data_IF_920682810367
#
_entry.id   IF_920682810367
#
_cell.length_a   1.000
_cell.length_b   1.000
_cell.length_c   1.000
_cell.angle_alpha   90.00
_cell.angle_beta   90.00
_cell.angle_gamma   90.00
#
_symmetry.space_group_name_H-M   'P 1'
#
loop_
_entity.id
_entity.type
_entity.pdbx_description
1 polymer ?
#
# COMPACT_ATOMS: atom_id res chain seq x y z
N UNK A 1 24.10 12.48 1.08
CA UNK A 1 23.01 12.18 2.05
C UNK A 1 23.92 11.25 3.12
N UNK A 2 23.86 11.48 4.73
CA UNK A 2 23.88 10.55 5.18
C UNK A 2 23.81 8.98 4.98
N UNK A 3 24.54 8.29 4.56
CA UNK A 3 23.99 6.35 4.89
C UNK A 3 23.42 6.34 6.12
N UNK A 4 22.03 5.91 5.77
CA UNK A 4 21.45 5.18 7.19
C UNK A 4 22.47 3.82 7.49
N UNK A 5 22.72 3.57 8.52
CA UNK A 5 22.98 2.18 8.75
C UNK A 5 21.52 0.98 8.90
N UNK A 6 21.67 0.18 8.45
CA UNK A 6 20.87 -0.78 8.13
C UNK A 6 20.18 -1.32 9.45
N UNK A 7 20.73 -1.06 10.40
CA UNK A 7 20.00 -1.11 11.94
C UNK A 7 19.24 0.16 12.76
N UNK A 8 19.68 1.33 11.62
CA UNK A 8 19.01 2.62 11.66
C UNK A 8 18.12 2.42 11.17
N UNK A 9 17.99 2.20 10.23
CA UNK A 9 16.51 1.75 9.11
C UNK A 9 15.29 1.08 9.59
N UNK A 10 16.35 -0.32 10.04
CA UNK A 10 15.45 -1.01 10.69
C UNK A 10 14.86 -0.90 11.96
N UNK A 11 15.00 -0.07 12.60
CA UNK A 11 14.59 0.43 13.91
C UNK A 11 13.52 1.67 13.41
N UNK A 12 13.89 2.96 12.67
CA UNK A 12 12.76 3.25 12.39
C UNK A 12 11.58 3.23 11.98
N UNK A 13 11.83 1.70 10.60
CA UNK A 13 10.66 1.03 10.18
C UNK A 13 9.63 -0.01 11.18
N UNK A 14 10.44 -0.04 12.69
CA UNK A 14 9.90 -0.88 13.23
C UNK A 14 9.29 0.17 14.37
N UNK A 15 10.04 1.76 14.94
CA UNK A 15 9.10 2.41 15.70
C UNK A 15 7.41 3.05 14.76
N UNK A 16 7.85 2.49 13.37
CA UNK A 16 6.65 3.46 12.38
C UNK A 16 5.61 2.29 12.74
N UNK A 17 6.08 1.01 12.30
CA UNK A 17 4.90 0.30 12.66
C UNK A 17 4.06 0.10 13.67
N UNK A 18 4.93 0.06 14.58
CA UNK A 18 4.69 0.26 16.10
C UNK A 18 3.66 1.36 16.37
N UNK A 19 3.77 2.39 15.97
CA UNK A 19 3.21 3.87 15.94
C UNK A 19 1.69 3.67 15.29
N UNK A 20 1.65 3.10 13.98
CA UNK A 20 0.12 2.27 13.22
C UNK A 20 -0.23 1.42 14.01
N UNK A 21 0.60 0.79 14.72
CA UNK A 21 -0.49 -0.78 15.27
C UNK A 21 -1.22 0.20 16.31
N UNK A 22 -0.64 1.43 17.55
CA UNK A 22 -1.09 2.15 18.29
C UNK A 22 -2.49 2.60 17.86
N UNK A 23 -1.79 3.46 16.81
CA UNK A 23 -3.13 4.01 16.17
C UNK A 23 -4.43 3.32 15.71
N UNK A 24 -4.17 2.02 15.12
CA UNK A 24 -5.28 0.99 15.18
C UNK A 24 -6.16 0.95 16.62
N UNK A 25 -5.16 0.55 17.32
CA UNK A 25 -6.11 0.34 18.86
C UNK A 25 -6.98 1.25 19.49
N UNK A 26 -6.54 2.24 18.86
CA UNK A 26 -7.57 3.77 19.13
C UNK A 26 -8.89 3.71 18.39
N UNK A 27 -8.13 3.60 16.99
CA UNK A 27 -9.40 4.06 15.69
C UNK A 27 -10.66 2.79 15.88
N UNK A 28 -10.01 1.53 16.31
CA UNK A 28 -11.11 0.54 15.88
C UNK A 28 -12.44 0.88 16.83
N UNK A 29 -12.12 0.86 18.43
CA UNK A 29 -13.26 0.95 18.79
C UNK A 29 -13.94 2.69 18.68
N UNK A 30 -13.66 3.34 18.28
CA UNK A 30 -14.13 4.82 18.07
C UNK A 30 -14.98 4.76 16.61
N UNK A 31 -14.52 3.85 15.61
CA UNK A 31 -15.12 3.49 14.50
C UNK A 31 -16.42 2.44 14.64
N UNK A 32 -16.38 1.03 15.63
CA UNK A 32 -17.32 0.79 16.40
C UNK A 32 -18.45 1.22 17.00
N UNK A 33 -17.95 2.57 17.44
CA UNK A 33 -19.17 3.21 17.93
C UNK A 33 -19.72 3.91 17.28
N UNK A 34 -19.21 4.12 16.29
CA UNK A 34 -19.58 4.79 15.27
C UNK A 34 -20.32 4.65 14.51
N UNK A 35 -20.56 3.30 13.77
CA UNK A 35 -21.02 2.63 12.68
C UNK A 35 -21.57 1.37 13.04
N UNK A 36 -21.38 0.90 14.84
CA UNK A 36 -22.31 -0.27 15.49
C UNK A 36 -21.48 -1.49 15.07
N UNK A 37 -21.83 -2.84 15.18
CA UNK A 37 -21.36 -3.58 14.96
C UNK A 37 -21.54 -4.46 13.30
N UNK A 38 -23.24 -4.32 13.21
CA UNK A 38 -23.53 -4.63 11.67
C UNK A 38 -22.27 -3.78 10.98
N UNK A 39 -22.46 -2.44 10.94
CA UNK A 39 -21.72 -1.51 9.72
C UNK A 39 -20.01 -2.15 10.01
N UNK A 40 -19.04 -2.24 10.83
CA UNK A 40 -17.83 -3.00 11.22
C UNK A 40 -17.98 -4.23 10.17
N UNK A 41 -19.23 -5.34 10.83
CA UNK A 41 -18.75 -6.62 9.76
C UNK A 41 -18.73 -6.26 8.54
N UNK A 42 -19.80 -5.31 8.33
CA UNK A 42 -19.52 -4.80 6.37
C UNK A 42 -18.27 -5.01 5.88
N UNK A 43 -17.96 -3.52 6.81
CA UNK A 43 -16.06 -2.99 6.57
C UNK A 43 -15.57 -4.30 6.61
N UNK A 44 -15.11 -5.24 7.50
CA UNK A 44 -14.43 -5.77 7.36
C UNK A 44 -14.58 -6.92 6.36
N UNK A 45 -15.36 -7.26 5.89
CA UNK A 45 -15.94 -8.51 4.58
C UNK A 45 -15.42 -7.56 3.71
N UNK A 46 -15.76 -6.15 2.87
CA UNK A 46 -15.23 -5.39 2.16
C UNK A 46 -13.76 -5.26 2.37
N UNK A 47 -13.42 -5.37 3.59
CA UNK A 47 -11.59 -4.52 3.39
C UNK A 47 -10.99 -6.15 3.19
N UNK A 48 -11.06 -7.00 3.72
CA UNK A 48 -10.57 -8.53 3.22
C UNK A 48 -10.80 -8.58 1.45
N UNK A 49 -11.63 -8.44 0.90
CA UNK A 49 -11.73 -8.27 -0.22
C UNK A 49 -10.35 -7.14 -1.09
N UNK A 50 -10.48 -6.00 -0.81
CA UNK A 50 -9.55 -4.99 -0.93
C UNK A 50 -8.53 -5.54 -0.21
N UNK A 51 -7.81 -6.03 0.89
CA UNK A 51 -6.61 -6.31 1.12
C UNK A 51 -6.04 -7.41 0.29
N UNK A 52 -6.92 -8.39 -0.64
CA UNK A 52 -6.39 -9.15 -1.34
C UNK A 52 -5.80 -8.66 -2.36
N UNK A 53 -6.41 -7.94 -2.75
CA UNK A 53 -6.19 -7.03 -4.09
C UNK A 53 -5.14 -6.13 -3.82
N UNK A 54 -4.96 -5.31 -2.67
CA UNK A 54 -4.27 -4.49 -2.44
C UNK A 54 -2.78 -5.72 -2.26
N UNK A 55 -2.50 -6.59 -1.63
CA UNK A 55 -1.42 -7.65 -1.68
C UNK A 55 -0.83 -8.13 -3.17
N UNK A 56 -2.05 -8.11 -3.87
CA UNK A 56 -1.96 -8.88 -5.00
C UNK A 56 -0.97 -7.59 -6.06
N UNK A 57 -1.21 -6.09 -5.77
CA UNK A 57 -0.57 -5.00 -6.09
C UNK A 57 0.80 -4.73 -5.78
N UNK A 58 0.70 -4.96 -3.99
CA UNK A 58 1.83 -4.48 -3.78
C UNK A 58 2.51 -5.14 -3.38
N UNK A 59 2.44 -6.61 -3.24
CA UNK A 59 3.46 -7.69 -2.73
C UNK A 59 4.34 -8.18 -3.84
N UNK A 60 5.83 -7.62 -3.47
CA UNK A 60 7.22 -7.90 -4.11
C UNK A 60 7.53 -6.94 -5.01
N UNK A 61 6.67 -5.88 -5.49
CA UNK A 61 7.29 -4.97 -6.54
C UNK A 61 8.15 -3.72 -5.59
N UNK A 62 7.65 -4.00 -4.12
CA UNK A 62 8.50 -2.19 -3.54
C UNK A 62 9.56 -2.60 -3.61
N UNK A 63 10.12 -4.08 -3.42
CA UNK A 63 11.34 -5.00 -3.00
C UNK A 63 12.29 -5.26 -4.60
N UNK A 64 11.55 -5.31 -5.22
CA UNK A 64 12.04 -5.16 -6.80
C UNK A 64 12.37 -4.02 -6.83
N UNK A 65 11.81 -2.63 -6.62
CA UNK A 65 12.26 -1.37 -6.81
C UNK A 65 13.57 -1.40 -5.95
N UNK A 66 13.28 -1.87 -4.89
CA UNK A 66 14.34 -1.25 -3.80
C UNK A 66 15.89 -1.48 -4.41
N UNK A 67 15.38 -3.16 -4.72
CA UNK A 67 16.93 -4.10 -4.92
C UNK A 67 17.59 -3.37 -6.25
N UNK A 68 16.33 -3.16 -7.46
CA UNK A 68 17.41 -2.34 -8.35
C UNK A 68 17.70 -1.07 -8.00
N UNK A 69 17.15 -0.22 -7.51
CA UNK A 69 17.76 1.05 -7.21
C UNK A 69 19.40 0.57 -6.25
N UNK A 70 19.32 -0.07 -5.00
CA UNK A 70 20.29 -0.33 -4.47
C UNK A 70 21.43 -0.34 -5.38
N UNK A 71 21.03 -1.24 -6.36
CA UNK A 71 22.20 -2.31 -7.10
C UNK A 71 22.84 -0.90 -8.11
N UNK A 72 21.82 0.05 -8.58
CA UNK A 72 22.17 1.16 -9.39
C UNK A 72 22.96 2.31 -9.01
N UNK A 73 22.48 3.11 -7.53
CA UNK A 73 23.61 3.26 -6.46
C UNK A 73 24.67 3.42 -6.34
N UNK A 74 25.03 1.47 -6.02
CA UNK A 74 26.26 1.26 -5.63
C UNK A 74 27.07 1.00 -6.70
N UNK A 75 27.16 1.02 -7.81
CA UNK A 75 27.65 1.38 -9.17
C UNK A 75 27.99 2.65 -9.73
N UNK A 76 27.06 3.69 -9.07
CA UNK A 76 27.05 5.47 -9.25
C UNK A 76 26.19 5.85 -10.42
N UNK A 77 25.77 5.05 -11.20
CA UNK A 77 24.38 4.82 -11.96
C UNK A 77 23.02 5.92 -11.91
N UNK A 78 23.38 6.67 -11.07
CA UNK A 78 22.03 7.63 -10.48
C UNK A 78 20.98 7.84 -11.37
N UNK A 79 21.18 8.54 -12.50
CA UNK A 79 20.20 8.34 -13.74
C UNK A 79 19.46 7.27 -14.07
N UNK A 80 20.13 6.09 -14.31
CA UNK A 80 19.22 4.97 -14.23
C UNK A 80 18.15 4.43 -13.41
N UNK A 81 18.60 4.76 -11.75
CA UNK A 81 18.52 4.70 -10.94
C UNK A 81 17.20 5.36 -10.99
N UNK A 82 16.84 6.97 -11.23
CA UNK A 82 15.89 7.89 -11.28
C UNK A 82 15.07 7.20 -12.34
N UNK A 83 15.54 6.57 -14.07
CA UNK A 83 14.92 5.93 -15.18
C UNK A 83 14.02 4.84 -14.39
N UNK A 84 14.61 3.92 -14.02
CA UNK A 84 14.24 2.38 -13.51
C UNK A 84 12.63 2.65 -12.38
N UNK A 85 13.23 4.04 -11.36
CA UNK A 85 12.27 4.16 -10.74
C UNK A 85 11.05 5.18 -11.74
N UNK A 86 10.96 6.14 -12.78
CA UNK A 86 10.11 6.30 -13.14
C UNK A 86 9.40 5.30 -14.23
N UNK A 87 9.82 4.22 -14.64
CA UNK A 87 8.85 3.00 -15.54
C UNK A 87 8.45 2.16 -14.69
N UNK A 88 8.93 1.95 -13.42
CA UNK A 88 8.16 1.00 -12.14
C UNK A 88 6.68 2.01 -11.64
N UNK A 89 6.92 3.41 -11.61
CA UNK A 89 6.04 4.31 -11.19
C UNK A 89 5.27 4.42 -12.18
N UNK A 90 5.36 4.46 -13.68
CA UNK A 90 4.39 4.45 -14.82
C UNK A 90 3.45 3.16 -14.79
N UNK A 91 4.25 2.17 -14.87
CA UNK A 91 3.96 0.86 -14.76
C UNK A 91 2.68 -0.02 -13.25
N UNK A 92 3.07 0.64 -12.28
CA UNK A 92 2.29 0.51 -10.96
C UNK A 92 1.55 1.36 -10.95
N UNK A 93 1.21 2.47 -11.74
CA UNK A 93 0.37 3.72 -12.09
C UNK A 93 -1.41 2.75 -12.45
N UNK A 94 -0.09 2.66 -13.73
CA UNK A 94 -1.56 1.51 -15.05
C UNK A 94 -1.89 0.74 -14.49
N UNK A 95 -1.50 -0.74 -13.43
CA UNK A 95 -1.94 -1.57 -13.20
C UNK A 95 -2.80 -1.29 -12.35
N UNK A 96 -2.11 -0.24 -11.10
CA UNK A 96 -3.56 0.52 -9.91
C UNK A 96 -4.70 0.81 -10.55
N UNK A 97 -4.98 1.45 -11.53
CA UNK A 97 -5.64 1.81 -12.29
C UNK A 97 -6.86 0.68 -12.75
N UNK A 98 -5.74 -0.38 -13.27
CA UNK A 98 -6.70 -1.33 -13.67
C UNK A 98 -7.42 -1.90 -13.01
N UNK A 99 -6.75 -2.44 -11.57
CA UNK A 99 -7.11 -3.09 -10.63
C UNK A 99 -8.07 -2.11 -9.87
N UNK A 100 -8.34 -1.13 -9.40
CA UNK A 100 -9.15 -0.05 -9.35
C UNK A 100 -10.45 -0.41 -9.97
N UNK A 101 -10.56 0.09 -11.67
CA UNK A 101 -11.55 -0.29 -12.46
C UNK A 101 -11.78 -1.44 -12.54
N UNK A 102 -11.41 -3.05 -12.02
CA UNK A 102 -11.40 -4.11 -11.80
C UNK A 102 -12.33 -4.33 -10.77
N UNK A 103 -11.78 -4.05 -9.88
CA UNK A 103 -12.91 -3.94 -8.48
C UNK A 103 -14.23 -3.09 -8.40
N UNK A 104 -13.84 -1.97 -9.31
CA UNK A 104 -15.61 -1.36 -9.39
C UNK A 104 -16.10 -1.87 -9.86
N UNK A 105 -15.51 -2.53 -11.46
CA UNK A 105 -16.80 -3.32 -12.31
C UNK A 105 -17.33 -4.99 -11.23
N UNK A 106 -16.00 -5.31 -10.76
CA UNK A 106 -16.57 -6.85 -10.15
C UNK A 106 -16.98 -6.21 -8.58
N UNK A 107 -17.42 -5.20 -8.25
CA UNK A 107 -18.00 -4.57 -6.69
C UNK A 107 -19.16 -5.68 -6.74
N UNK A 108 -20.67 -5.57 -7.94
CA UNK A 108 -21.42 -6.16 -7.15
C UNK A 108 -21.14 -7.40 -7.37
N UNK A 109 -20.84 -8.38 -8.53
CA UNK A 109 -20.52 -9.74 -8.25
C UNK A 109 -20.01 -10.37 -6.93
N UNK A 110 -18.77 -9.46 -6.35
CA UNK A 110 -18.50 -10.05 -5.54
C UNK A 110 -19.17 -9.42 -4.15
N UNK A 111 -20.19 -8.34 -3.93
CA UNK A 111 -20.66 -8.85 -3.33
C UNK A 111 -22.08 -9.27 -2.70
N UNK A 112 -22.86 -10.09 -3.79
CA UNK A 112 -24.02 -10.95 -4.11
C UNK A 112 -23.02 -12.41 -3.42
N UNK A 113 -21.86 -12.67 -4.24
CA UNK A 113 -20.89 -13.90 -3.99
C UNK A 113 -20.50 -14.43 -2.30
N UNK A 114 -20.59 -12.74 -1.28
CA UNK A 114 -20.67 -13.06 0.08
C UNK A 114 -21.77 -12.92 0.52
N UNK A 115 -22.64 -12.47 -0.33
CA UNK A 115 -23.82 -12.78 0.78
C UNK A 115 -24.74 -11.19 0.94
N UNK A 116 -23.83 -10.50 0.99
CA UNK A 116 -23.91 -9.23 1.55
C UNK A 116 -24.22 -7.98 0.35
N UNK A 117 -25.27 -7.61 0.16
CA UNK A 117 -25.57 -6.76 -1.14
C UNK A 117 -25.54 -4.80 -0.66
N UNK A 118 -24.97 -4.63 0.85
CA UNK A 118 -24.84 -3.49 1.47
C UNK A 118 -23.12 -3.47 1.36
N UNK A 119 -22.35 -4.36 1.31
CA UNK A 119 -20.80 -4.26 0.70
C UNK A 119 -20.43 -3.30 -0.41
N UNK A 120 -21.30 -3.10 -1.23
CA UNK A 120 -20.91 -2.69 -3.07
C UNK A 120 -20.32 -1.47 -2.52
N UNK A 121 -21.45 -0.54 -1.82
CA UNK A 121 -20.84 0.67 -1.84
C UNK A 121 -19.24 0.79 -1.09
N UNK A 122 -18.92 -0.22 -0.12
CA UNK A 122 -17.68 -0.48 0.80
C UNK A 122 -16.77 -0.42 -0.55
N UNK A 123 -17.44 -1.13 -1.21
CA UNK A 123 -16.38 -1.88 -2.14
C UNK A 123 -15.70 -0.25 -3.21
N UNK A 124 -16.88 0.08 -3.50
CA UNK A 124 -16.62 1.03 -4.44
C UNK A 124 -15.70 2.08 -3.97
N UNK A 125 -15.74 2.47 -2.98
CA UNK A 125 -15.08 3.53 -2.06
C UNK A 125 -13.61 3.05 -1.75
N UNK A 126 -13.50 1.60 -1.23
CA UNK A 126 -12.11 1.09 -1.66
C UNK A 126 -11.47 1.19 -3.11
N UNK A 127 -11.58 1.18 -4.28
CA UNK A 127 -11.47 0.73 -4.79
C UNK A 127 -10.18 1.72 -5.37
N UNK A 128 -10.78 3.07 -5.30
CA UNK A 128 -9.46 4.21 -5.74
C UNK A 128 -8.69 4.25 -4.59
N UNK A 129 -8.51 3.75 -3.66
CA UNK A 129 -7.64 3.55 -2.58
C UNK A 129 -6.26 2.75 -3.49
N UNK A 130 -6.70 1.54 -4.35
CA UNK A 130 -5.59 0.91 -4.52
C UNK A 130 -4.69 1.52 -5.52
N UNK A 131 -5.12 2.24 -6.50
CA UNK A 131 -3.87 3.27 -7.37
C UNK A 131 -3.31 3.98 -6.39
N UNK A 132 -4.03 4.80 -5.34
CA UNK A 132 -3.17 5.86 -4.79
C UNK A 132 -1.97 4.66 -3.77
N UNK A 133 -2.53 3.93 -3.23
CA UNK A 133 -1.52 2.79 -2.65
C UNK A 133 0.13 2.35 -3.63
N UNK A 134 -0.82 1.55 -4.84
CA UNK A 134 -0.11 1.18 -5.98
C UNK A 134 1.46 2.00 -6.07
N UNK A 135 0.91 3.35 -6.19
CA UNK A 135 1.65 4.59 -6.68
C UNK A 135 2.62 4.90 -5.19
N UNK A 136 2.15 4.73 -3.91
CA UNK A 136 2.34 5.38 -3.00
C UNK A 136 4.02 4.10 -2.61
N UNK A 137 3.39 2.76 -3.10
CA UNK A 137 4.71 1.79 -3.05
C UNK A 137 5.43 1.81 -3.72
N UNK A 138 5.83 2.84 -4.90
CA UNK A 138 6.90 2.63 -5.63
C UNK A 138 7.56 3.75 -4.73
N UNK A 139 7.41 4.23 -3.67
CA UNK A 139 7.75 5.64 -3.51
C UNK A 139 9.08 5.02 -2.30
N UNK A 140 7.70 4.27 -1.65
CA UNK A 140 8.31 3.29 -0.48
C UNK A 140 9.64 2.69 -1.13
N UNK A 141 9.70 1.80 -2.36
CA UNK A 141 10.35 1.37 -2.84
C UNK A 141 11.93 2.11 -3.11
N UNK A 142 11.32 3.38 -3.55
CA UNK A 142 12.56 4.38 -3.98
C UNK A 142 13.88 4.67 -2.70
N UNK A 143 13.07 4.94 -1.71
CA UNK A 143 13.49 5.53 -0.56
C UNK A 143 13.96 4.15 0.20
N UNK A 144 13.66 2.93 0.18
CA UNK A 144 14.03 2.02 0.91
C UNK A 144 15.80 1.31 0.17
N UNK A 145 15.28 1.66 -1.47
CA UNK A 145 16.59 1.25 -2.10
C UNK A 145 17.45 2.09 -1.85
N UNK A 146 17.76 3.58 -1.78
CA UNK A 146 18.80 4.67 -1.48
C UNK A 146 19.38 4.37 -0.03
N UNK A 147 18.64 3.89 1.03
CA UNK A 147 19.11 3.22 2.36
C UNK A 147 18.32 4.56 3.03
N UNK A 148 17.43 5.46 2.79
CA UNK A 148 16.75 6.36 3.18
C UNK A 148 15.21 5.61 4.02
N UNK A 149 15.03 5.28 5.06
CA UNK A 149 14.13 4.93 5.30
C UNK A 149 12.93 5.86 6.14
N UNK A 150 13.17 7.02 6.61
CA UNK A 150 12.94 7.90 7.27
C UNK A 150 11.60 8.16 6.20
N UNK A 151 11.77 8.86 5.19
CA UNK A 151 10.45 9.42 4.65
C UNK A 151 9.32 8.13 4.74
N UNK A 152 9.40 6.67 4.08
CA UNK A 152 8.99 5.56 3.83
C UNK A 152 7.89 5.24 5.71
N UNK A 153 8.83 5.43 6.97
CA UNK A 153 8.18 5.64 7.64
C UNK A 153 7.25 6.53 8.34
N UNK A 154 7.40 7.84 7.58
CA UNK A 154 6.21 9.28 7.42
C UNK A 154 4.71 8.67 6.93
N UNK A 155 5.12 8.18 6.03
CA UNK A 155 4.11 7.96 4.96
C UNK A 155 3.54 6.88 4.94
#
# INVERSE_FOLDING_TARGET
MKEQSTARGFAILSAGGMLVKVLSIVYIPLLMRIIGDEGYGLYGASYQIYTFVFVLTNSGIPVAISKLISELDAVGDYKDAVKGFRIARAMLMVIGMVMSVLLMVFASPLARAMGYKKIYLSLLSLAPAILFTSVASTYRGYFQGRGNMTPTAVS
#
